data_IF_407896263391
#
_entry.id   IF_407896263391
#
_cell.length_a   1.000
_cell.length_b   1.000
_cell.length_c   1.000
_cell.angle_alpha   90.00
_cell.angle_beta   90.00
_cell.angle_gamma   90.00
#
_symmetry.space_group_name_H-M   'P 1'
#
loop_
_entity.id
_entity.type
_entity.pdbx_description
1 polymer ?
#
# COMPACT_ATOMS: atom_id res chain seq x y z
N UNK A 1 -3.24 -14.43 -7.55
CA UNK A 1 -4.57 -13.91 -7.28
C UNK A 1 -4.99 -12.59 -7.67
N UNK A 2 -5.85 -11.92 -8.34
CA UNK A 2 -6.28 -10.72 -8.69
C UNK A 2 -6.93 -10.14 -7.19
N UNK A 3 -6.61 -9.12 -6.85
CA UNK A 3 -6.76 -7.90 -5.66
C UNK A 3 -6.81 -6.87 -5.91
N UNK A 4 -7.95 -5.84 -5.77
CA UNK A 4 -8.00 -4.52 -5.77
C UNK A 4 -7.79 -3.77 -4.92
N UNK A 5 -6.88 -3.16 -5.09
CA UNK A 5 -6.48 -2.44 -3.89
C UNK A 5 -6.48 -0.45 -4.18
N UNK A 6 -7.24 0.14 -2.87
CA UNK A 6 -7.10 1.84 -3.27
C UNK A 6 -5.95 2.37 -3.07
N UNK A 7 -5.57 3.03 -3.78
CA UNK A 7 -4.03 4.15 -3.94
C UNK A 7 -4.13 4.96 -2.86
N UNK A 8 -3.16 4.87 -1.77
CA UNK A 8 -2.90 5.66 -0.76
C UNK A 8 -1.95 6.68 -1.23
N UNK A 9 -1.50 7.91 -0.55
CA UNK A 9 -0.35 8.99 -0.85
C UNK A 9 0.26 9.41 0.54
N UNK A 10 1.04 10.23 0.76
CA UNK A 10 1.78 10.11 2.07
C UNK A 10 0.82 11.81 1.91
N UNK A 11 0.73 12.42 2.93
CA UNK A 11 0.69 14.04 2.69
C UNK A 11 1.41 14.87 2.55
N UNK A 12 1.34 15.62 2.12
CA UNK A 12 2.43 16.44 1.79
C UNK A 12 3.05 17.49 3.48
N UNK A 13 4.55 17.69 3.32
CA UNK A 13 4.79 18.08 4.85
C UNK A 13 4.51 17.05 5.97
N UNK A 14 4.07 15.88 5.78
CA UNK A 14 4.79 14.81 6.75
C UNK A 14 5.78 14.44 6.90
N UNK A 15 6.30 13.93 8.31
CA UNK A 15 7.79 13.44 8.85
C UNK A 15 7.95 12.35 7.72
N UNK A 16 6.90 11.48 7.49
CA UNK A 16 7.47 10.36 6.28
C UNK A 16 7.08 11.03 5.12
N UNK A 17 6.74 11.20 4.12
CA UNK A 17 6.94 12.26 3.10
C UNK A 17 8.22 13.32 3.30
N UNK A 18 8.64 13.55 4.21
CA UNK A 18 9.72 14.26 3.43
C UNK A 18 11.48 13.13 3.58
N UNK A 19 11.01 12.45 4.36
CA UNK A 19 11.80 11.42 4.49
C UNK A 19 11.70 10.13 3.62
N UNK A 20 10.86 9.85 2.98
CA UNK A 20 10.13 8.54 1.54
C UNK A 20 10.13 9.29 0.66
N UNK A 21 10.01 10.44 0.23
CA UNK A 21 9.47 10.97 -1.06
C UNK A 21 10.51 11.86 -1.75
N UNK A 22 10.50 12.87 -0.73
CA UNK A 22 11.65 14.15 -0.76
C UNK A 22 13.35 13.38 -0.66
N UNK A 23 13.08 13.11 0.03
CA UNK A 23 14.64 12.38 0.46
C UNK A 23 15.29 10.95 -0.34
N UNK A 24 14.54 10.32 -0.15
CA UNK A 24 14.57 8.45 -1.09
C UNK A 24 14.18 8.51 -1.89
N UNK A 25 13.53 9.56 -2.70
CA UNK A 25 13.32 9.62 -4.18
C UNK A 25 12.01 8.11 -4.38
N UNK A 26 11.11 7.71 -3.28
CA UNK A 26 10.20 6.93 -3.30
C UNK A 26 8.88 7.41 -4.11
N UNK A 27 8.43 6.64 -4.64
CA UNK A 27 7.22 6.91 -5.90
C UNK A 27 5.87 7.14 -4.40
N UNK A 28 5.29 8.17 -4.61
CA UNK A 28 4.23 8.52 -3.56
C UNK A 28 2.97 7.81 -4.08
N UNK A 29 3.34 6.45 -3.81
CA UNK A 29 1.83 5.88 -4.51
C UNK A 29 2.31 4.60 -3.35
N UNK A 30 0.99 4.08 -2.86
CA UNK A 30 1.30 3.13 -1.68
C UNK A 30 0.02 2.43 -1.71
N UNK A 31 0.00 0.92 -1.54
CA UNK A 31 -1.18 -0.10 -1.41
C UNK A 31 -1.11 -0.57 -0.21
N UNK A 32 -1.86 -0.18 0.37
CA UNK A 32 -2.10 -1.24 1.73
C UNK A 32 -2.64 -2.98 1.89
N UNK A 33 -1.69 -3.72 2.59
CA UNK A 33 -2.01 -4.96 2.45
C UNK A 33 -2.59 -5.86 4.48
N UNK A 34 -1.93 -4.69 4.78
CA UNK A 34 -2.84 -4.86 6.59
C UNK A 34 -2.65 -3.61 7.00
N UNK A 35 -3.14 -3.64 8.83
CA UNK A 35 -2.83 -3.03 9.84
C UNK A 35 -2.21 -3.39 10.93
N UNK A 36 -1.57 -2.10 11.51
CA UNK A 36 -1.26 -3.08 13.01
C UNK A 36 -1.13 -1.65 14.00
N UNK A 37 -1.65 -1.91 14.72
CA UNK A 37 -2.16 -0.86 15.86
C UNK A 37 -1.61 0.89 15.37
N UNK A 38 -2.44 1.63 14.89
CA UNK A 38 -2.15 2.83 14.43
C UNK A 38 -1.29 3.13 13.11
N UNK A 39 -1.16 2.28 12.67
CA UNK A 39 0.16 2.02 10.92
C UNK A 39 -1.20 1.04 10.08
N UNK A 40 -0.68 1.79 8.87
CA UNK A 40 -0.88 1.06 7.76
C UNK A 40 0.42 -0.33 7.64
N UNK A 41 0.38 -1.33 7.20
CA UNK A 41 1.31 -2.06 6.52
C UNK A 41 0.96 -1.66 4.54
N UNK A 42 2.06 -0.76 4.68
CA UNK A 42 2.18 0.15 2.87
C UNK A 42 3.29 -0.45 2.23
N UNK A 43 2.87 -1.17 1.05
CA UNK A 43 3.94 -1.27 -0.21
C UNK A 43 3.59 0.00 -1.03
N UNK A 44 4.81 0.22 -1.47
CA UNK A 44 4.83 1.28 -2.44
C UNK A 44 4.26 0.61 -3.94
N UNK A 45 3.27 1.58 -4.56
CA UNK A 45 3.10 1.07 -5.91
C UNK A 45 3.99 1.90 -7.12
N UNK A 46 4.07 1.31 -8.29
CA UNK A 46 5.56 1.34 -8.92
C UNK A 46 4.72 0.68 -10.68
N UNK A 47 4.76 1.61 -11.16
CA UNK A 47 3.95 1.20 -12.49
C UNK A 47 4.62 -0.17 -13.27
N UNK A 48 6.19 -0.30 -12.73
CA UNK A 48 6.64 -1.47 -12.93
C UNK A 48 5.74 -3.14 -12.42
N UNK A 49 4.96 -2.72 -11.41
CA UNK A 49 4.02 -3.93 -10.76
C UNK A 49 5.28 -3.89 -9.56
N UNK A 50 4.14 -5.26 -8.51
CA UNK A 50 4.62 -5.11 -7.65
C UNK A 50 6.17 -6.33 -7.43
N UNK A 51 7.04 -5.62 -6.79
CA UNK A 51 8.50 -6.37 -6.97
C UNK A 51 8.46 -7.49 -5.54
N UNK A 52 7.53 -8.83 -5.54
CA UNK A 52 7.96 -9.50 -4.63
C UNK A 52 9.31 -10.18 -4.56
N UNK A 53 9.58 -10.53 -3.04
CA UNK A 53 11.19 -11.32 -2.92
C UNK A 53 10.68 -12.27 -2.30
N UNK A 54 10.80 -13.62 -2.79
CA UNK A 54 10.31 -15.11 -2.69
C UNK A 54 10.62 -15.33 -1.12
N UNK A 55 9.60 -16.27 -0.86
CA UNK A 55 9.74 -16.33 0.90
C UNK A 55 9.56 -15.60 2.12
N UNK A 56 9.12 -14.58 1.34
CA UNK A 56 7.98 -13.58 2.08
C UNK A 56 6.97 -13.12 1.63
N UNK A 57 6.00 -13.37 2.69
CA UNK A 57 4.47 -12.60 2.52
C UNK A 57 4.82 -11.43 2.14
N UNK A 58 3.25 -11.38 1.85
CA UNK A 58 3.50 -9.48 1.05
C UNK A 58 3.42 -8.73 2.20
N UNK A 59 2.99 -9.09 3.70
CA UNK A 59 2.78 -8.27 4.36
C UNK A 59 4.16 -7.79 5.27
N UNK A 60 4.99 -8.87 5.56
CA UNK A 60 6.14 -9.08 5.85
C UNK A 60 7.20 -7.75 5.03
N UNK A 61 7.07 -7.95 3.93
CA UNK A 61 7.72 -6.90 2.73
C UNK A 61 6.92 -5.19 3.01
N UNK A 62 5.98 -5.20 3.52
CA UNK A 62 5.66 -3.80 3.67
C UNK A 62 5.94 -2.77 4.89
N UNK A 63 5.90 -1.78 4.20
CA UNK A 63 6.74 -0.47 5.21
C UNK A 63 5.26 -0.51 6.29
N UNK A 64 6.07 0.03 8.16
CA UNK A 64 4.65 0.89 8.75
C UNK A 64 4.67 2.11 8.60
N UNK A 65 3.80 2.32 8.39
CA UNK A 65 3.85 3.87 7.73
C UNK A 65 1.89 4.46 8.69
N UNK A 66 2.07 5.37 9.20
CA UNK A 66 1.55 5.79 10.37
C UNK A 66 -0.13 6.24 9.65
N UNK A 67 -1.19 5.88 10.27
CA UNK A 67 -2.20 6.29 9.14
C UNK A 67 -2.59 7.45 9.29
N UNK A 68 -2.59 8.68 10.31
CA UNK A 68 -2.32 9.59 10.15
C UNK A 68 -1.69 10.65 8.72
N UNK A 69 -0.94 9.67 8.78
CA UNK A 69 0.10 10.49 7.11
C UNK A 69 -0.42 9.91 5.98
N UNK A 70 -1.03 9.05 5.90
CA UNK A 70 -1.62 8.58 4.56
C UNK A 70 -3.00 9.25 4.38
N UNK A 71 -3.13 9.44 3.01
CA UNK A 71 -4.35 9.65 2.67
C UNK A 71 -5.28 9.26 1.18
N UNK A 72 -6.06 8.88 1.18
CA UNK A 72 -6.40 7.96 -0.25
C UNK A 72 -6.31 9.40 -1.38
N UNK A 73 -5.51 8.44 -2.17
CA UNK A 73 -5.62 9.32 -3.53
C UNK A 73 -6.80 9.76 -3.80
N UNK A 74 -7.21 10.62 -5.04
CA UNK A 74 -8.42 11.05 -5.41
C UNK A 74 -8.30 11.06 -6.96
N UNK A 75 -8.91 10.58 -7.94
CA UNK A 75 -8.73 11.51 -8.80
C UNK A 75 -9.54 12.56 -9.08
N UNK A 76 -9.66 13.06 -10.59
CA UNK A 76 -10.19 14.13 -10.70
C UNK A 76 -11.52 14.35 -10.84
N UNK A 77 -12.16 13.12 -10.54
CA UNK A 77 -13.54 13.13 -10.34
C UNK A 77 -13.87 12.21 -8.90
N UNK A 78 -14.97 12.05 -8.12
CA UNK A 78 -15.23 12.14 -6.74
C UNK A 78 -14.60 10.78 -6.50
N UNK A 79 -13.95 9.74 -7.07
CA UNK A 79 -13.71 8.80 -7.04
C UNK A 79 -12.05 8.46 -6.38
N UNK A 80 -11.97 6.95 -5.76
CA UNK A 80 -10.81 6.91 -5.25
C UNK A 80 -9.90 6.29 -6.33
N UNK A 81 -8.56 6.51 -6.23
CA UNK A 81 -8.02 5.65 -7.22
C UNK A 81 -7.86 4.17 -6.88
N UNK A 82 -8.12 2.97 -7.83
CA UNK A 82 -8.14 1.47 -7.46
C UNK A 82 -6.76 1.11 -7.95
N UNK A 83 -6.17 0.22 -8.09
CA UNK A 83 -5.45 -0.37 -9.34
C UNK A 83 -5.42 -2.24 -8.88
N UNK A 84 -5.89 -2.86 -9.38
CA UNK A 84 -5.61 -4.46 -9.61
C UNK A 84 -4.64 -5.16 -9.99
N UNK A 85 -3.93 -5.97 -8.96
CA UNK A 85 -2.61 -6.51 -9.06
C UNK A 85 -2.72 -8.20 -8.84
N UNK A 86 -1.84 -8.44 -9.77
CA UNK A 86 -1.95 -10.04 -9.61
C UNK A 86 -0.70 -10.28 -8.60
N UNK A 87 -1.26 -11.38 -7.28
CA UNK A 87 -0.34 -11.61 -6.57
C UNK A 87 -0.15 -13.14 -6.29
N UNK A 88 0.50 -13.83 -6.61
CA UNK A 88 0.54 -14.67 -6.39
C UNK A 88 0.25 -15.24 -4.87
N UNK A 89 -0.40 -16.45 -5.25
CA UNK A 89 -0.65 -17.16 -3.72
C UNK A 89 0.14 -17.35 -2.55
N UNK A 90 1.12 -17.78 -2.85
CA UNK A 90 2.27 -18.53 -1.90
C UNK A 90 2.74 -17.33 -1.66
N UNK A 91 2.70 -15.82 -1.75
CA UNK A 91 2.68 -14.86 -0.72
C UNK A 91 1.46 -14.16 -0.04
N UNK A 92 0.42 -14.71 0.38
CA UNK A 92 -0.64 -14.13 0.73
C UNK A 92 -1.63 -15.56 1.84
N UNK A 93 -1.30 -15.35 3.33
CA UNK A 93 -1.92 -15.85 3.81
C UNK A 93 -3.83 -15.45 3.93
N UNK A 94 -4.36 -16.53 4.30
CA UNK A 94 -5.81 -16.43 4.66
C UNK A 94 -6.42 -14.90 5.22
N UNK A 95 -5.37 -14.99 6.63
CA UNK A 95 -5.76 -13.53 6.99
C UNK A 95 -5.08 -12.52 6.06
N UNK A 96 -4.09 -12.52 5.45
CA UNK A 96 -3.58 -11.28 4.74
C UNK A 96 -4.89 -10.53 3.87
N UNK A 97 -5.23 -11.94 3.52
CA UNK A 97 -6.72 -11.47 2.09
C UNK A 97 -7.56 -10.77 2.73
N UNK A 98 -8.22 -11.81 3.78
CA UNK A 98 -9.22 -11.11 4.18
C UNK A 98 -8.77 -8.98 5.39
N UNK A 99 -8.01 -9.07 5.20
CA UNK A 99 -6.97 -7.80 5.76
C UNK A 99 -7.02 -6.92 4.10
N UNK A 100 -6.66 -7.21 2.99
CA UNK A 100 -6.59 -6.84 2.11
C UNK A 100 -8.26 -6.52 1.74
N UNK A 101 -9.32 -7.77 1.52
CA UNK A 101 -10.44 -7.20 1.15
C UNK A 101 -11.24 -6.13 1.76
N UNK A 102 -11.43 -6.10 3.87
CA UNK A 102 -11.64 -5.56 4.64
C UNK A 102 -11.32 -4.10 4.27
N UNK A 103 -9.86 -4.04 3.87
CA UNK A 103 -9.29 -2.40 3.57
C UNK A 103 -10.08 -1.64 2.37
N UNK A 104 -10.33 -2.61 1.37
CA UNK A 104 -10.87 -2.40 -0.07
C UNK A 104 -12.34 -2.47 -0.32
N UNK A 105 -13.23 -2.21 0.65
CA UNK A 105 -14.21 -2.99 0.76
C UNK A 105 -15.00 -1.19 0.78
#
# INVERSE_FOLDING_TARGET
>A
MNLEFKTYQLKEGSRTYEKLVKRAKLHNEFIIVGEDHGYYKAIPSSDDGLKLISALMIDEQAMFIPKDDLELKKDDLPGVEVQELNIPKEYLTIDIIEDIQRLNS
#
